data_IF_015321872069
#
_entry.id   IF_015321872069
#
_cell.length_a   1.000
_cell.length_b   1.000
_cell.length_c   1.000
_cell.angle_alpha   90.00
_cell.angle_beta   90.00
_cell.angle_gamma   90.00
#
_symmetry.space_group_name_H-M   'P 1'
#
loop_
_entity.id
_entity.type
_entity.pdbx_description
1 polymer ?
#
# COMPACT_ATOMS: atom_id res chain seq x y z
N UNK A 1 -25.13 -7.09 -4.81
CA UNK A 1 -24.35 -7.87 -6.05
C UNK A 1 -22.76 -7.69 -6.35
N UNK A 2 -22.34 -5.90 -6.33
CA UNK A 2 -20.80 -5.77 -6.37
C UNK A 2 -20.21 -5.50 -5.27
N UNK A 3 -21.01 -5.19 -3.77
CA UNK A 3 -20.19 -5.19 -2.23
C UNK A 3 -19.45 -6.69 -2.30
N UNK A 4 -20.47 -7.38 -2.33
CA UNK A 4 -20.32 -9.10 -1.99
C UNK A 4 -19.18 -9.59 -2.31
N UNK A 5 -18.59 -9.41 -3.40
CA UNK A 5 -17.00 -10.03 -4.64
C UNK A 5 -15.95 -9.11 -3.62
N UNK A 6 -16.20 -8.24 -3.17
CA UNK A 6 -15.17 -7.39 -2.30
C UNK A 6 -14.57 -7.73 -1.30
N UNK A 7 -16.13 -8.31 -0.22
CA UNK A 7 -15.91 -8.95 0.87
C UNK A 7 -15.55 -10.26 0.53
N UNK A 8 -15.58 -11.09 -0.16
CA UNK A 8 -15.56 -11.96 -0.25
C UNK A 8 -13.97 -12.11 -0.35
N UNK A 9 -13.41 -11.46 -1.67
CA UNK A 9 -11.67 -11.30 -1.84
C UNK A 9 -11.06 -10.99 -0.56
N UNK A 10 -11.61 -9.99 0.11
CA UNK A 10 -11.02 -10.25 1.22
C UNK A 10 -10.60 -10.94 2.26
N UNK A 11 -11.71 -11.75 2.73
CA UNK A 11 -11.79 -13.09 3.08
C UNK A 11 -10.98 -13.81 2.98
N UNK A 12 -11.01 -13.94 1.82
CA UNK A 12 -9.91 -15.53 0.67
C UNK A 12 -8.73 -14.86 0.89
N UNK A 13 -8.51 -13.77 0.62
CA UNK A 13 -6.54 -13.11 1.41
C UNK A 13 -6.50 -13.38 2.55
N UNK A 14 -7.35 -13.14 3.21
CA UNK A 14 -7.25 -13.02 5.16
C UNK A 14 -6.93 -14.64 5.14
N UNK A 15 -7.38 -15.21 4.90
CA UNK A 15 -7.40 -16.96 4.80
C UNK A 15 -6.14 -17.19 4.52
N UNK A 16 -5.67 -17.38 2.95
CA UNK A 16 -4.77 -17.18 2.79
C UNK A 16 -3.49 -17.11 3.21
N UNK A 17 -3.46 -15.50 3.97
CA UNK A 17 -2.56 -15.29 4.51
C UNK A 17 -2.40 -15.88 5.71
N UNK A 18 -3.82 -16.23 6.72
CA UNK A 18 -3.30 -17.21 7.95
C UNK A 18 -3.08 -18.55 7.93
N UNK A 19 -3.62 -19.11 6.70
CA UNK A 19 -3.16 -20.66 6.30
C UNK A 19 -1.66 -20.91 6.53
N UNK A 20 -0.60 -19.69 5.50
CA UNK A 20 0.72 -19.69 5.64
C UNK A 20 1.29 -19.44 6.71
N UNK A 21 1.07 -18.22 7.48
CA UNK A 21 1.60 -17.63 8.77
C UNK A 21 1.40 -18.88 9.72
N UNK A 22 0.55 -19.72 9.69
CA UNK A 22 0.56 -21.00 10.67
C UNK A 22 1.44 -22.04 10.24
N UNK A 23 1.92 -21.80 9.08
CA UNK A 23 2.70 -23.18 8.57
C UNK A 23 3.97 -22.60 8.29
N UNK A 24 4.32 -21.80 8.94
CA UNK A 24 5.47 -20.56 9.02
C UNK A 24 5.59 -19.65 8.48
N UNK A 25 6.45 -19.50 7.28
CA UNK A 25 6.62 -17.70 6.74
C UNK A 25 5.57 -17.58 5.30
N UNK A 26 4.49 -17.08 5.47
CA UNK A 26 3.70 -16.76 4.51
C UNK A 26 4.90 -16.10 3.16
N UNK A 27 4.59 -16.70 2.37
CA UNK A 27 5.28 -16.00 1.00
C UNK A 27 4.67 -14.60 0.62
N UNK A 28 5.32 -13.79 -0.47
CA UNK A 28 5.81 -12.57 0.07
C UNK A 28 4.70 -12.24 -0.90
N UNK A 29 3.49 -13.12 -2.24
CA UNK A 29 2.65 -12.92 -3.02
C UNK A 29 1.34 -12.78 -1.69
N UNK A 30 0.92 -13.98 -0.97
CA UNK A 30 0.01 -13.67 -0.04
C UNK A 30 0.15 -12.67 1.18
N UNK A 31 1.73 -11.95 1.28
CA UNK A 31 1.54 -10.81 2.28
C UNK A 31 1.10 -9.55 2.01
N UNK A 32 1.55 -9.83 0.27
CA UNK A 32 1.39 -8.04 -0.46
C UNK A 32 -0.37 -8.24 -0.86
N UNK A 33 -0.54 -9.51 -1.05
CA UNK A 33 -2.24 -9.14 -1.65
C UNK A 33 -3.12 -9.16 -0.51
N UNK A 34 -3.21 -9.61 1.09
CA UNK A 34 -3.28 -9.23 2.32
C UNK A 34 -2.90 -7.83 2.37
N UNK A 35 -1.84 -7.79 2.29
CA UNK A 35 -1.90 -5.72 2.67
C UNK A 35 -2.44 -5.08 1.43
N UNK A 36 -2.11 -5.38 0.21
CA UNK A 36 -3.45 -4.54 -0.57
C UNK A 36 -4.76 -4.13 -0.03
N UNK A 37 -5.16 -5.95 0.63
CA UNK A 37 -6.64 -5.94 1.35
C UNK A 37 -6.47 -4.62 1.92
N UNK A 38 -5.89 -4.90 2.93
CA UNK A 38 -5.88 -3.81 4.27
C UNK A 38 -6.14 -2.56 4.10
N UNK A 39 -4.79 -2.12 3.04
CA UNK A 39 -5.25 -0.70 2.61
C UNK A 39 -6.51 -0.09 2.24
N UNK A 40 -7.28 -1.19 2.13
CA UNK A 40 -8.90 -0.60 1.69
C UNK A 40 -9.53 -0.30 2.50
N UNK A 41 -9.57 -1.06 3.81
CA UNK A 41 -10.13 -1.09 5.22
C UNK A 41 -10.27 -0.17 6.08
N UNK A 42 -10.20 -0.20 7.14
CA UNK A 42 -10.05 0.66 8.16
C UNK A 42 -8.40 1.12 8.58
N UNK A 43 -8.39 2.46 9.41
CA UNK A 43 -7.06 2.97 9.68
C UNK A 43 -6.52 2.65 10.34
N UNK A 44 -6.77 1.51 11.73
CA UNK A 44 -5.80 0.30 11.44
C UNK A 44 -5.34 -0.63 10.73
N UNK A 45 -6.01 -1.32 9.78
CA UNK A 45 -5.66 -2.16 9.09
C UNK A 45 -4.79 -1.32 8.45
N UNK A 46 -5.00 -0.42 7.49
CA UNK A 46 -3.59 0.42 6.80
C UNK A 46 -2.85 0.24 7.38
N UNK A 47 -2.83 0.76 9.11
CA UNK A 47 -1.13 0.71 10.02
C UNK A 47 -0.48 -0.37 9.51
N UNK A 48 -0.99 -1.93 9.22
CA UNK A 48 -0.99 -2.97 9.41
C UNK A 48 -0.30 -3.44 7.80
N UNK A 49 -1.44 -2.83 7.03
CA UNK A 49 -1.04 -2.95 6.01
C UNK A 49 0.64 -2.35 5.16
N UNK A 50 0.50 -0.92 5.95
CA UNK A 50 1.88 -0.55 5.95
C UNK A 50 3.45 -1.57 6.04
N UNK A 51 3.31 -1.69 7.45
CA UNK A 51 3.92 -2.32 8.09
C UNK A 51 4.28 -3.66 7.41
N UNK A 52 3.40 -4.36 6.91
CA UNK A 52 3.83 -5.54 6.20
C UNK A 52 4.51 -4.86 4.94
N UNK A 53 4.03 -4.28 4.70
CA UNK A 53 4.65 -3.74 2.61
C UNK A 53 6.36 -3.56 3.26
N UNK A 54 6.51 -2.46 3.78
CA UNK A 54 7.55 -2.06 4.81
C UNK A 54 8.61 -3.67 5.13
N UNK A 55 8.07 -4.54 5.57
CA UNK A 55 8.52 -5.66 5.86
C UNK A 55 9.05 -6.20 4.65
N UNK A 56 8.59 -6.54 3.62
CA UNK A 56 8.93 -6.85 2.51
C UNK A 56 9.55 -6.21 1.64
N UNK A 57 9.83 -4.91 1.42
CA UNK A 57 10.54 -3.60 0.98
C UNK A 57 12.10 -4.35 1.57
N UNK A 58 12.40 -4.54 2.20
CA UNK A 58 13.47 -4.44 3.09
C UNK A 58 14.54 -5.83 2.91
N UNK A 59 13.09 -7.29 2.60
CA UNK A 59 13.67 -8.31 2.47
C UNK A 59 13.67 -8.35 0.71
N UNK A 60 14.84 -9.02 0.34
CA UNK A 60 15.24 -9.27 -1.34
C UNK A 60 14.46 -10.42 -1.94
N UNK A 61 13.06 -9.90 -1.92
CA UNK A 61 12.33 -10.64 -2.77
C UNK A 61 12.02 -10.21 -3.91
N UNK A 62 12.20 -11.43 -5.42
CA UNK A 62 12.34 -11.15 -6.50
C UNK A 62 10.70 -11.18 -6.79
N UNK A 63 9.74 -12.06 -6.25
CA UNK A 63 8.52 -12.13 -6.95
C UNK A 63 7.50 -10.87 -7.38
N UNK A 64 7.99 -9.60 -6.93
CA UNK A 64 7.05 -8.89 -6.79
C UNK A 64 7.99 -7.01 -6.91
N UNK A 65 8.12 -6.56 -7.83
CA UNK A 65 8.67 -5.46 -8.08
C UNK A 65 8.47 -4.62 -7.01
N UNK A 66 9.96 -4.04 -6.38
CA UNK A 66 10.07 -3.13 -5.16
C UNK A 66 9.28 -1.59 -5.44
N UNK A 67 9.13 -1.36 -6.94
CA UNK A 67 8.30 -0.39 -7.47
C UNK A 67 6.69 -0.21 -6.78
N UNK A 68 6.57 -1.59 -7.21
CA UNK A 68 4.83 -1.85 -6.54
C UNK A 68 4.63 -1.38 -4.76
N UNK A 69 5.90 -2.10 -4.31
CA UNK A 69 5.22 -2.10 -2.76
C UNK A 69 5.84 -0.49 -2.65
N UNK A 70 6.49 0.42 -3.08
CA UNK A 70 7.07 1.87 -3.09
C UNK A 70 5.57 2.52 -3.21
N UNK A 71 4.92 2.10 -4.21
CA UNK A 71 3.85 2.87 -4.94
C UNK A 71 2.50 2.70 -3.74
N UNK A 72 2.38 1.32 -3.31
CA UNK A 72 1.11 1.06 -2.52
C UNK A 72 1.61 1.78 -0.97
N UNK A 73 2.60 2.13 -0.75
CA UNK A 73 2.95 2.48 0.82
C UNK A 73 2.54 4.57 0.35
N UNK A 74 3.20 4.98 -0.79
CA UNK A 74 2.63 5.78 -0.74
C UNK A 74 0.97 6.32 -0.86
N UNK A 75 0.37 5.12 -1.14
CA UNK A 75 -1.27 5.53 -1.56
C UNK A 75 -1.97 5.06 0.32
N UNK A 76 -1.23 4.06 1.20
CA UNK A 76 -1.70 3.83 2.39
C UNK A 76 -1.36 5.12 3.19
N UNK A 77 -0.28 5.52 3.35
CA UNK A 77 0.21 7.03 3.87
C UNK A 77 -0.70 8.50 3.63
N UNK A 78 -1.15 8.62 2.05
CA UNK A 78 -1.99 9.13 1.76
C UNK A 78 -2.94 9.51 2.38
N UNK A 79 -3.98 7.65 2.52
CA UNK A 79 -4.99 7.50 2.90
C UNK A 79 -5.29 7.49 4.70
N UNK A 80 -3.72 7.51 5.31
CA UNK A 80 -3.78 7.98 6.68
C UNK A 80 -3.55 9.60 7.01
N UNK A 81 -3.59 10.45 5.94
CA UNK A 81 -3.18 11.83 5.53
C UNK A 81 -1.50 11.96 6.10
N UNK A 82 -1.02 11.20 6.53
CA UNK A 82 0.49 11.55 6.07
C UNK A 82 1.63 11.83 5.25
N UNK A 83 0.99 12.76 4.81
CA UNK A 83 1.47 13.15 3.47
C UNK A 83 2.51 13.34 3.28
N UNK A 84 3.85 13.88 4.14
CA UNK A 84 4.94 13.77 3.65
C UNK A 84 5.82 12.71 3.36
N UNK A 85 5.11 11.15 4.44
CA UNK A 85 5.92 10.34 4.05
C UNK A 85 5.20 10.06 2.59
N UNK A 86 4.57 10.01 2.24
CA UNK A 86 3.54 9.49 1.04
C UNK A 86 4.78 10.15 -0.32
N UNK A 87 4.71 11.56 0.28
CA UNK A 87 5.52 12.37 -1.04
C UNK A 87 7.11 11.72 -0.87
N UNK A 88 7.49 11.12 0.05
CA UNK A 88 8.88 10.44 -0.39
C UNK A 88 8.85 9.63 -0.77
N UNK A 89 7.79 8.97 -0.76
CA UNK A 89 8.21 7.40 -1.02
C UNK A 89 7.51 7.45 -3.06
N UNK A 90 6.50 8.79 -2.82
CA UNK A 90 6.45 8.59 -4.54
C UNK A 90 7.66 9.47 -5.27
N UNK A 91 8.49 10.46 -4.01
CA UNK A 91 9.78 10.72 -4.76
C UNK A 91 10.72 9.79 -5.21
N UNK A 92 11.18 8.81 -4.13
CA UNK A 92 11.81 7.67 -4.93
C UNK A 92 11.16 6.75 -5.78
N UNK A 93 10.21 6.68 -6.22
CA UNK A 93 9.99 6.18 -6.96
C UNK A 93 9.92 6.66 -8.71
N UNK A 94 9.72 8.14 -8.17
CA UNK A 94 9.87 8.87 -9.47
C UNK A 94 11.58 8.90 -9.88
N UNK A 95 12.30 9.28 -9.14
CA UNK A 95 14.32 9.01 -9.26
C UNK A 95 14.54 7.62 -9.91
N UNK A 96 13.76 7.04 -9.96
CA UNK A 96 13.76 5.70 -10.58
C UNK A 96 13.25 5.58 -11.85
N UNK A 97 11.81 6.59 -11.93
CA UNK A 97 11.04 5.98 -13.01
C UNK A 97 10.37 7.49 -13.13
N UNK A 98 11.26 8.37 -14.01
CA UNK A 98 11.16 10.00 -13.87
C UNK A 98 9.53 9.75 -14.90
N UNK A 99 8.85 9.27 -15.82
CA UNK A 99 8.18 9.42 -16.58
C UNK A 99 7.16 8.30 -15.84
N UNK A 100 7.09 7.58 -15.28
CA UNK A 100 5.98 6.95 -14.46
C UNK A 100 4.77 7.80 -14.29
N UNK A 101 3.32 7.77 -15.06
CA UNK A 101 2.33 8.46 -15.21
C UNK A 101 1.54 7.86 -13.72
N UNK A 102 1.46 6.84 -12.88
CA UNK A 102 0.72 6.79 -12.47
C UNK A 102 1.56 7.15 -10.72
N UNK A 103 2.44 7.72 -10.38
CA UNK A 103 3.45 7.79 -9.34
C UNK A 103 3.05 9.17 -9.76
N UNK A 104 3.25 10.38 -11.04
CA UNK A 104 2.89 11.38 -11.29
C UNK A 104 1.55 12.17 -10.77
N UNK A 105 1.11 11.18 -11.17
CA UNK A 105 -1.01 11.37 -10.88
C UNK A 105 -1.17 11.42 -9.40
N UNK A 106 -0.33 10.68 -8.47
CA UNK A 106 -0.28 10.05 -7.59
C UNK A 106 0.14 11.54 -6.35
N UNK A 107 1.32 11.90 -6.54
CA UNK A 107 1.94 13.20 -6.48
C UNK A 107 0.90 14.72 -6.44
N UNK A 108 0.69 14.61 -7.57
CA UNK A 108 -0.71 15.73 -8.10
C UNK A 108 -1.63 15.81 -6.42
N UNK A 109 -2.12 14.20 -7.01
CA UNK A 109 -3.65 14.24 -5.66
C UNK A 109 -3.04 14.49 -4.19
N UNK A 110 -1.54 14.26 -3.78
CA UNK A 110 -1.10 14.07 -2.62
C UNK A 110 -0.97 15.74 -2.23
N UNK A 111 -0.25 16.35 -3.52
CA UNK A 111 -0.34 17.86 -3.58
C UNK A 111 -1.44 18.55 -3.28
N UNK A 112 -2.22 17.98 -3.71
CA UNK A 112 -3.39 18.59 -3.92
C UNK A 112 -4.41 18.65 -2.59
N UNK A 113 -4.17 17.46 -2.07
CA UNK A 113 -5.31 17.01 -0.34
C UNK A 113 -4.03 17.67 0.86
N UNK A 114 -3.04 18.27 0.48
CA UNK A 114 -1.75 18.75 1.58
C UNK A 114 -2.23 20.07 1.95
N UNK A 115 -2.69 20.49 0.12
CA UNK A 115 -2.74 22.07 0.23
C UNK A 115 -4.30 22.36 1.11
N UNK A 116 -5.47 21.62 0.52
CA UNK A 116 -6.91 21.59 1.05
C UNK A 116 -6.64 21.78 2.52
N UNK A 117 -5.91 20.42 3.35
CA UNK A 117 -5.66 20.55 4.89
C UNK A 117 -4.83 21.37 5.12
N UNK A 118 -4.22 22.41 4.77
CA UNK A 118 -3.45 23.59 5.46
C UNK A 118 -4.32 24.53 5.41
N UNK A 119 -5.67 24.74 4.72
CA UNK A 119 -6.45 25.90 4.56
C UNK A 119 -7.96 25.64 5.34
N UNK A 120 -7.89 24.63 5.74
CA UNK A 120 -8.90 24.39 6.82
C UNK A 120 -8.21 24.43 8.11
N UNK A 121 -6.81 24.45 8.52
CA UNK A 121 -6.20 24.83 9.92
C UNK A 121 -6.42 26.15 10.48
#
# INVERSE_FOLDING_TARGET
>A
MFIDYGIFLFQNLERTYKEQLARGNPSAVAIYSYAHGLIKSNNSDVRKGIQLLEDLLRQEVEDISKRDYVYYLAVAHTRLKEYDRALAYIDVLLSAESNNRQALDLKDVIKSRMKKGILIS
#
